data_IF_143507499180
#
_entry.id   IF_143507499180
#
_cell.length_a   1.000
_cell.length_b   1.000
_cell.length_c   1.000
_cell.angle_alpha   90.00
_cell.angle_beta   90.00
_cell.angle_gamma   90.00
#
_symmetry.space_group_name_H-M   'P 1'
#
loop_
_entity.id
_entity.type
_entity.pdbx_description
1 polymer ?
#
# COMPACT_ATOMS: atom_id res chain seq x y z
N UNK A 1 29.70 14.98 13.89
CA UNK A 1 28.98 13.82 12.82
C UNK A 1 27.55 13.69 13.12
N UNK A 2 26.97 13.48 11.94
CA UNK A 2 25.86 12.97 11.79
C UNK A 2 25.70 11.09 11.93
N UNK A 3 25.19 10.70 13.03
CA UNK A 3 25.02 9.31 13.05
C UNK A 3 24.61 8.07 11.91
N UNK A 4 25.59 7.39 12.10
CA UNK A 4 24.38 6.23 10.57
C UNK A 4 23.05 5.69 10.87
N UNK A 5 22.60 6.01 12.30
CA UNK A 5 21.25 5.48 12.65
C UNK A 5 20.31 7.05 11.97
N UNK A 6 20.73 8.28 12.72
CA UNK A 6 20.33 9.36 11.75
C UNK A 6 20.06 9.38 10.20
N UNK A 7 20.91 9.45 9.78
CA UNK A 7 20.93 9.14 8.19
C UNK A 7 20.19 8.15 7.79
N UNK A 8 19.94 6.68 8.04
CA UNK A 8 19.08 5.99 8.03
C UNK A 8 17.58 6.15 8.43
N UNK A 9 17.61 7.10 9.24
CA UNK A 9 16.09 7.15 9.84
C UNK A 9 15.56 8.38 8.81
N UNK A 10 16.55 9.38 8.48
CA UNK A 10 16.14 10.46 7.80
C UNK A 10 15.54 9.81 5.84
N UNK A 11 16.45 8.82 5.89
CA UNK A 11 16.27 8.48 4.40
C UNK A 11 14.94 7.46 4.41
N UNK A 12 14.61 6.67 5.50
CA UNK A 12 12.86 5.98 5.26
C UNK A 12 12.23 6.97 5.63
N UNK A 13 12.08 8.08 6.15
CA UNK A 13 11.43 9.30 6.00
C UNK A 13 11.19 10.50 5.06
N UNK A 14 12.05 10.36 4.05
CA UNK A 14 11.97 10.95 2.21
C UNK A 14 10.97 10.14 1.69
N UNK A 15 11.30 8.33 1.79
CA UNK A 15 10.78 7.18 1.48
C UNK A 15 9.18 6.94 2.09
N UNK A 16 8.74 7.68 3.08
CA UNK A 16 7.62 7.66 3.77
C UNK A 16 7.14 8.61 2.38
N UNK A 17 7.28 9.79 2.88
CA UNK A 17 7.05 10.89 2.33
C UNK A 17 6.38 11.00 0.50
N UNK A 18 7.50 10.22 -0.32
CA UNK A 18 7.21 9.99 -1.39
C UNK A 18 5.82 8.80 -1.77
N UNK A 19 5.82 7.88 -0.67
CA UNK A 19 4.74 7.04 -0.51
C UNK A 19 3.12 8.43 -0.40
N UNK A 20 3.42 8.95 0.71
CA UNK A 20 2.46 9.40 0.82
C UNK A 20 1.98 10.36 -0.70
N UNK A 21 2.78 10.99 -1.02
CA UNK A 21 2.70 11.76 -2.36
C UNK A 21 1.88 10.96 -3.75
N UNK A 22 2.26 9.87 -3.73
CA UNK A 22 2.10 8.37 -4.46
C UNK A 22 3.14 8.35 -5.48
N UNK A 23 3.08 7.44 -6.20
CA UNK A 23 3.87 6.56 -7.78
C UNK A 23 3.00 5.91 -8.33
N UNK A 24 3.06 6.06 -9.63
CA UNK A 24 2.35 5.24 -10.88
C UNK A 24 2.80 4.04 -10.68
N UNK A 25 1.33 3.01 -10.80
CA UNK A 25 2.20 1.63 -10.91
C UNK A 25 0.85 1.22 -11.89
N UNK A 26 1.08 0.04 -11.84
CA UNK A 26 -0.26 -1.07 -12.41
C UNK A 26 -0.50 -1.82 -11.75
N UNK A 27 -1.68 -1.88 -11.56
CA UNK A 27 -2.57 -2.98 -10.21
C UNK A 27 -3.05 -4.13 -10.90
N UNK A 28 -3.05 -5.07 -10.32
CA UNK A 28 -3.31 -6.51 -10.63
C UNK A 28 -4.64 -7.19 -9.93
N UNK A 29 -5.64 -7.45 -10.62
CA UNK A 29 -7.37 -7.41 -9.80
C UNK A 29 -7.10 -8.54 -10.17
N UNK A 30 -8.20 -10.09 -9.64
CA UNK A 30 -8.85 -11.00 -9.86
C UNK A 30 -10.01 -10.17 -10.47
N UNK A 31 -10.49 -9.01 -10.31
CA UNK A 31 -11.84 -9.02 -10.73
C UNK A 31 -11.86 -8.43 -11.69
N UNK A 32 -10.52 -7.17 -12.20
CA UNK A 32 -10.72 -6.37 -12.76
C UNK A 32 -9.51 -6.45 -13.76
N UNK A 33 -9.49 -6.00 -14.78
CA UNK A 33 -8.33 -6.11 -15.68
C UNK A 33 -6.91 -5.63 -15.42
N UNK A 34 -5.87 -5.78 -15.33
CA UNK A 34 -4.73 -4.92 -14.94
C UNK A 34 -4.96 -3.46 -15.43
N UNK A 35 -4.63 -2.37 -14.44
CA UNK A 35 -4.66 -1.28 -15.12
C UNK A 35 -3.53 -0.33 -14.15
N UNK A 36 -3.53 0.53 -14.90
CA UNK A 36 -2.06 1.78 -14.91
C UNK A 36 -3.46 2.99 -13.74
N UNK A 37 -2.38 3.48 -12.91
CA UNK A 37 -2.74 4.08 -11.87
C UNK A 37 -1.94 4.69 -11.25
N UNK A 38 -2.25 5.37 -9.68
CA UNK A 38 -0.90 5.75 -9.07
C UNK A 38 -1.74 5.04 -7.38
N UNK A 39 -1.02 4.70 -7.12
CA UNK A 39 -0.96 4.20 -5.57
C UNK A 39 -0.26 5.08 -4.57
N UNK A 40 -0.99 5.55 -3.38
CA UNK A 40 -0.33 6.53 -2.61
C UNK A 40 -0.72 5.97 -1.31
N UNK A 41 -0.36 6.69 0.02
CA UNK A 41 -0.33 6.58 1.43
C UNK A 41 -1.17 8.18 1.79
N UNK A 42 -2.10 7.79 2.66
CA UNK A 42 -2.56 8.95 3.07
C UNK A 42 -2.35 8.62 4.66
N UNK A 43 -1.43 9.24 4.94
CA UNK A 43 -0.39 9.25 6.78
C UNK A 43 -1.28 9.55 7.39
N UNK A 44 -2.13 10.74 7.39
CA UNK A 44 -3.21 11.27 8.16
C UNK A 44 -4.45 10.43 8.91
N UNK A 45 -4.63 9.25 8.09
CA UNK A 45 -5.63 8.17 8.02
C UNK A 45 -5.17 6.99 8.37
N UNK A 46 -4.08 6.79 7.84
CA UNK A 46 -3.02 5.43 7.93
C UNK A 46 -3.83 4.17 6.66
N UNK A 47 -3.84 5.07 5.54
CA UNK A 47 -4.72 4.25 4.49
C UNK A 47 -3.57 4.10 3.12
N UNK A 48 -3.82 3.12 2.49
CA UNK A 48 -3.26 3.07 1.09
C UNK A 48 -4.59 3.03 0.08
N UNK A 49 -4.32 3.72 -0.77
CA UNK A 49 -5.41 4.66 -1.67
C UNK A 49 -4.80 4.43 -2.89
N UNK A 50 -5.82 3.77 -3.31
CA UNK A 50 -5.59 3.58 -5.31
C UNK A 50 -6.45 4.69 -5.92
N UNK A 51 -5.99 5.17 -7.07
CA UNK A 51 -6.59 6.55 -7.90
C UNK A 51 -6.19 5.50 -9.07
N UNK A 52 -7.52 5.30 -10.01
CA UNK A 52 -7.61 4.50 -11.45
C UNK A 52 -6.93 5.99 -12.53
N UNK A 53 -7.22 5.75 -13.51
CA UNK A 53 -6.71 6.54 -14.65
C UNK A 53 -7.71 7.20 -14.94
N UNK A 54 -8.99 7.35 -14.46
CA UNK A 54 -10.25 7.83 -14.61
C UNK A 54 -10.18 9.10 -13.21
N UNK A 55 -9.20 9.19 -12.81
CA UNK A 55 -9.35 9.89 -11.15
C UNK A 55 -9.87 9.35 -10.03
N UNK A 56 -10.97 8.16 -10.25
CA UNK A 56 -11.08 7.65 -9.02
C UNK A 56 -10.37 7.13 -7.72
N UNK A 57 -10.68 7.77 -7.16
CA UNK A 57 -9.86 7.19 -5.56
C UNK A 57 -10.98 5.72 -4.81
N UNK A 58 -9.90 5.26 -4.91
CA UNK A 58 -10.47 3.69 -4.14
C UNK A 58 -9.49 3.49 -2.49
N UNK A 59 -10.40 3.71 -1.31
CA UNK A 59 -9.55 2.92 0.29
C UNK A 59 -9.21 1.54 -0.33
N UNK A 60 -8.07 1.23 -0.29
CA UNK A 60 -7.43 -0.59 -0.50
C UNK A 60 -7.97 -1.18 1.10
N UNK A 61 -6.98 -0.69 1.96
CA UNK A 61 -6.97 -1.18 2.80
C UNK A 61 -6.07 -0.06 4.54
N UNK A 62 -6.49 -0.79 5.51
CA UNK A 62 -5.62 0.36 6.49
C UNK A 62 -4.03 -0.21 6.46
N UNK A 63 -3.24 0.48 6.84
CA UNK A 63 -1.82 0.02 7.78
C UNK A 63 -2.09 -0.61 8.35
N UNK A 64 -2.89 -0.69 9.35
CA UNK A 64 -2.82 -1.67 10.35
C UNK A 64 -3.23 -3.18 10.06
N UNK A 65 -4.00 -3.64 8.68
CA UNK A 65 -4.79 -4.95 8.49
C UNK A 65 -3.61 -5.31 7.35
N UNK A 66 -2.38 -4.45 7.61
CA UNK A 66 -1.26 -5.14 6.41
C UNK A 66 -0.81 -6.36 7.54
N UNK A 67 -0.79 -7.52 6.82
CA UNK A 67 0.33 -8.82 7.49
C UNK A 67 1.46 -9.10 6.79
N UNK A 68 1.61 -8.98 5.87
CA UNK A 68 2.31 -9.27 4.78
C UNK A 68 3.06 -8.56 3.77
N UNK A 69 4.44 -7.58 3.42
CA UNK A 69 4.31 -7.16 2.40
C UNK A 69 5.48 -7.95 1.66
N UNK A 70 5.20 -8.38 0.54
CA UNK A 70 5.59 -9.94 -0.29
C UNK A 70 6.55 -9.41 -1.54
N UNK A 71 8.17 -9.47 -1.93
CA UNK A 71 8.08 -9.29 -3.20
C UNK A 71 8.29 -10.63 -4.04
N UNK A 72 7.54 -9.86 -5.63
CA UNK A 72 7.43 -10.92 -6.76
C UNK A 72 5.52 -10.73 -7.18
N UNK A 73 5.59 -12.36 -7.86
CA UNK A 73 3.45 -12.26 -8.44
C UNK A 73 3.34 -13.70 -7.94
N UNK A 74 3.67 -14.05 -6.58
CA UNK A 74 2.87 -14.92 -6.09
C UNK A 74 1.47 -14.60 -5.62
N UNK A 75 0.78 -14.38 -6.45
CA UNK A 75 -0.62 -14.18 -6.01
C UNK A 75 -1.41 -14.68 -7.00
N UNK A 76 -3.25 -14.79 -6.25
CA UNK A 76 -4.04 -15.30 -7.52
C UNK A 76 -4.21 -14.20 -8.38
N UNK A 77 -4.01 -12.90 -8.14
CA UNK A 77 -4.50 -11.83 -9.03
C UNK A 77 -3.67 -11.80 -10.19
N UNK A 78 -2.10 -12.28 -9.84
CA UNK A 78 -0.96 -12.24 -11.11
C UNK A 78 -1.58 -13.62 -11.91
N UNK A 79 -1.80 -15.05 -11.27
CA UNK A 79 -2.42 -16.12 -12.20
C UNK A 79 -3.37 -15.78 -12.63
N UNK A 80 -4.16 -15.17 -12.45
CA UNK A 80 -5.71 -14.64 -13.40
C UNK A 80 -5.28 -13.89 -14.61
N UNK A 81 -4.48 -13.00 -15.06
CA UNK A 81 -4.04 -12.51 -15.93
C UNK A 81 -2.42 -12.79 -16.21
N UNK A 82 -2.38 -13.95 -16.97
CA UNK A 82 -0.77 -14.71 -16.50
C UNK A 82 -0.34 -13.56 -18.39
N UNK A 83 -1.26 -13.45 -19.56
CA UNK A 83 -0.37 -12.35 -20.50
C UNK A 83 0.15 -11.25 -20.14
N UNK A 84 -0.70 -10.43 -19.26
CA UNK A 84 -0.03 -9.19 -18.92
C UNK A 84 0.83 -9.25 -17.66
N UNK A 85 0.91 -10.66 -16.74
CA UNK A 85 1.61 -10.89 -15.64
C UNK A 85 3.23 -10.77 -16.45
N UNK A 86 3.04 -11.91 -17.32
CA UNK A 86 4.43 -11.86 -18.22
C UNK A 86 5.38 -10.91 -18.69
N UNK A 87 4.82 -9.95 -19.14
CA UNK A 87 4.76 -9.05 -19.57
C UNK A 87 5.63 -7.63 -18.49
N UNK A 88 5.39 -7.91 -16.85
CA UNK A 88 5.98 -7.08 -16.14
C UNK A 88 7.15 -7.70 -15.52
N UNK A 89 8.33 -7.80 -15.14
CA UNK A 89 9.00 -7.97 -14.34
C UNK A 89 9.15 -8.93 -13.15
N UNK A 90 9.48 -10.08 -12.88
CA UNK A 90 8.91 -9.75 -11.04
C UNK A 90 9.82 -9.18 -10.22
N UNK A 91 11.18 -8.83 -10.40
CA UNK A 91 11.72 -7.56 -9.69
C UNK A 91 11.21 -6.66 -9.16
N UNK A 92 9.91 -5.99 -10.19
CA UNK A 92 9.35 -4.86 -10.15
C UNK A 92 8.16 -5.15 -9.66
N UNK A 93 7.38 -5.93 -9.14
CA UNK A 93 6.29 -6.81 -8.57
C UNK A 93 6.34 -7.04 -7.15
N UNK A 94 5.13 -6.16 -6.27
CA UNK A 94 5.12 -6.39 -5.28
C UNK A 94 3.67 -7.10 -4.81
N UNK A 95 3.49 -7.73 -3.66
CA UNK A 95 1.90 -8.12 -3.15
C UNK A 95 1.97 -7.60 -1.47
N UNK A 96 0.88 -6.39 -1.29
CA UNK A 96 0.53 -6.65 0.04
C UNK A 96 -0.71 -7.62 0.40
N UNK A 97 -0.67 -8.68 1.29
CA UNK A 97 -0.99 -9.55 2.02
C UNK A 97 -1.97 -8.68 3.35
N UNK A 98 -3.32 -8.46 2.96
CA UNK A 98 -4.26 -7.70 4.28
C UNK A 98 -5.91 -8.33 4.68
N UNK A 99 -6.22 -7.87 6.06
CA UNK A 99 -7.23 -8.40 6.29
C UNK A 99 -6.99 -8.65 8.14
N UNK A 100 -8.75 -8.88 8.34
CA UNK A 100 -9.25 -9.36 10.02
C UNK A 100 -9.24 -10.85 9.32
N UNK A 101 -9.79 -11.34 8.92
CA UNK A 101 -10.21 -12.73 8.57
C UNK A 101 -8.16 -13.79 8.24
N UNK A 102 -8.97 -14.92 8.58
CA UNK A 102 -8.13 -16.20 8.10
C UNK A 102 -7.72 -15.65 6.50
N UNK A 103 -8.39 -15.66 5.99
CA UNK A 103 -8.09 -15.80 4.17
C UNK A 103 -7.78 -14.41 4.19
N UNK A 104 -6.94 -13.77 3.92
CA UNK A 104 -6.46 -12.16 3.94
C UNK A 104 -6.69 -11.70 2.25
N UNK A 105 -6.91 -10.74 1.75
CA UNK A 105 -6.99 -10.05 0.84
C UNK A 105 -5.65 -10.36 0.06
N UNK A 106 -5.35 -9.05 -1.20
CA UNK A 106 -4.59 -9.20 -1.94
C UNK A 106 -4.48 -8.02 -2.70
N UNK A 107 -3.44 -6.77 -2.23
CA UNK A 107 -3.14 -5.92 -3.52
C UNK A 107 -1.84 -6.56 -3.94
N UNK A 108 -1.89 -6.88 -5.85
CA UNK A 108 -0.84 -6.82 -6.44
C UNK A 108 -0.43 -5.82 -7.62
N UNK A 109 0.77 -5.37 -7.64
CA UNK A 109 1.65 -4.54 -8.10
C UNK A 109 2.54 -4.83 -8.65
N UNK A 110 2.82 -4.01 -9.94
CA UNK A 110 4.09 -4.04 -10.70
C UNK A 110 4.12 -2.30 -10.86
N UNK A 111 5.22 -2.18 -10.03
CA UNK A 111 6.04 -0.46 -10.01
C UNK A 111 6.39 -0.43 -11.52
N UNK A 112 6.93 0.97 -12.04
CA UNK A 112 7.59 1.49 -13.12
C UNK A 112 9.31 0.97 -13.42
N UNK A 113 9.92 0.97 -11.92
CA UNK A 113 11.49 0.89 -11.73
C UNK A 113 11.37 -0.52 -10.88
N UNK A 114 12.63 -0.93 -10.83
CA UNK A 114 13.27 -1.97 -9.48
C UNK A 114 13.37 -0.90 -8.61
N UNK A 115 13.93 0.23 -8.85
CA UNK A 115 14.30 0.88 -7.40
C UNK A 115 13.18 1.21 -6.54
N UNK A 116 11.75 2.12 -7.54
CA UNK A 116 10.75 2.11 -7.34
C UNK A 116 9.88 0.63 -6.36
N UNK A 117 10.25 -0.27 -6.65
CA UNK A 117 9.56 -1.89 -5.87
C UNK A 117 9.96 -2.01 -4.48
N UNK A 118 11.29 -1.88 -4.31
CA UNK A 118 12.03 -1.72 -3.56
C UNK A 118 11.75 -0.54 -2.59
N UNK A 119 11.45 0.32 -2.82
CA UNK A 119 11.17 1.97 -2.03
C UNK A 119 9.90 1.27 -1.53
N UNK A 120 9.24 0.98 -2.55
CA UNK A 120 7.45 0.19 -2.10
C UNK A 120 7.47 0.00 -0.42
N UNK A 121 8.46 -1.44 -1.35
CA UNK A 121 8.65 -2.64 -0.18
C UNK A 121 8.80 -1.69 1.18
N UNK A 122 9.79 -1.27 1.12
CA UNK A 122 10.82 -1.17 2.37
C UNK A 122 9.91 -0.11 3.35
N UNK A 123 9.17 1.08 2.68
CA UNK A 123 8.37 2.32 2.83
C UNK A 123 7.42 1.95 3.32
N UNK A 124 6.43 0.90 2.83
CA UNK A 124 5.59 -0.09 3.68
C UNK A 124 5.63 -0.63 4.74
N UNK A 125 6.88 -1.63 5.13
CA UNK A 125 7.27 -2.22 6.15
C UNK A 125 7.48 -0.97 7.16
N UNK A 126 8.20 -0.05 7.08
CA UNK A 126 8.16 0.95 8.04
C UNK A 126 6.77 1.75 8.49
N UNK A 127 6.35 2.19 7.58
CA UNK A 127 4.80 2.80 8.10
C UNK A 127 3.77 1.76 8.77
N UNK A 128 4.23 0.59 8.32
CA UNK A 128 3.13 -0.45 9.22
C UNK A 128 3.66 -0.73 10.27
N UNK A 129 5.23 -0.77 10.63
CA UNK A 129 5.89 -0.85 12.12
C UNK A 129 5.45 0.59 12.88
N UNK A 130 5.59 1.78 12.29
CA UNK A 130 5.41 3.04 12.74
C UNK A 130 3.95 2.79 13.00
N UNK A 131 3.16 2.36 12.23
CA UNK A 131 1.46 2.38 12.78
C UNK A 131 1.10 1.41 13.96
N UNK A 132 1.70 0.47 13.91
CA UNK A 132 1.77 -0.68 15.17
C UNK A 132 2.05 0.02 16.16
N UNK A 133 3.48 1.01 16.54
CA UNK A 133 4.13 1.47 17.77
C UNK A 133 3.29 2.79 18.65
N UNK A 134 2.23 3.27 17.45
CA UNK A 134 1.19 4.14 17.76
C UNK A 134 0.47 3.01 19.10
N UNK A 135 0.42 3.91 20.35
CA UNK A 135 -0.76 3.12 21.43
C UNK A 135 -2.18 2.87 20.78
N UNK A 136 -2.27 1.61 21.59
CA UNK A 136 -3.22 1.43 21.33
C UNK A 136 -4.69 2.26 20.81
N UNK A 137 -4.89 3.15 21.94
CA UNK A 137 -5.83 4.15 22.34
C UNK A 137 -5.70 4.98 21.41
N UNK A 138 -4.71 5.37 21.08
CA UNK A 138 -5.08 6.49 19.86
C UNK A 138 -5.12 5.91 18.17
N UNK A 139 -4.71 4.75 18.43
CA UNK A 139 -5.49 4.02 17.03
C UNK A 139 -6.81 3.65 16.79
N UNK A 140 -7.28 3.23 18.58
CA UNK A 140 -8.95 3.19 18.58
C UNK A 140 -9.56 4.55 17.73
N UNK A 141 -8.64 5.88 18.20
CA UNK A 141 -9.36 7.14 18.24
C UNK A 141 -9.27 7.43 16.83
N UNK A 142 -8.66 6.72 15.98
CA UNK A 142 -8.46 6.91 14.78
C UNK A 142 -9.28 6.31 13.74
N UNK A 143 -9.62 4.84 14.57
CA UNK A 143 -10.24 4.05 13.46
C UNK A 143 -11.60 4.68 14.17
N UNK A 144 -12.19 5.12 15.38
CA UNK A 144 -13.81 5.42 15.62
C UNK A 144 -13.60 6.53 14.38
N UNK A 145 -12.65 7.73 14.33
CA UNK A 145 -13.06 9.21 13.38
C UNK A 145 -13.03 8.61 12.24
N UNK A 146 -12.38 7.07 11.75
CA UNK A 146 -12.88 6.83 10.57
C UNK A 146 -14.21 5.92 10.41
N UNK A 147 -14.74 5.39 11.23
CA UNK A 147 -16.05 5.07 11.36
C UNK A 147 -16.81 6.24 10.85
N UNK A 148 -16.88 7.15 11.95
CA UNK A 148 -18.02 8.50 12.17
C UNK A 148 -17.91 8.64 10.54
N UNK A 149 -16.73 9.22 9.96
CA UNK A 149 -17.18 10.08 8.88
C UNK A 149 -17.81 8.39 7.68
N UNK A 150 -17.01 8.03 7.72
CA UNK A 150 -17.58 6.88 6.52
C UNK A 150 -19.69 6.72 6.94
N UNK A 151 -19.69 6.82 7.62
CA UNK A 151 -21.60 7.15 8.48
C UNK A 151 -22.37 8.19 7.78
N UNK A 152 -21.23 8.86 7.89
CA UNK A 152 -22.13 10.55 7.40
C UNK A 152 -22.00 10.73 5.77
N UNK A 153 -20.54 9.94 4.80
CA UNK A 153 -20.55 9.87 4.06
C UNK A 153 -21.32 8.85 3.36
N UNK A 154 -22.32 8.16 3.77
CA UNK A 154 -23.68 7.36 3.76
C UNK A 154 -24.49 7.94 3.68
N UNK A 155 -24.88 9.02 4.05
CA UNK A 155 -26.14 9.86 4.63
C UNK A 155 -26.49 10.77 3.06
N UNK A 156 -25.42 10.91 2.23
CA UNK A 156 -25.33 11.96 0.94
C UNK A 156 -25.47 10.89 0.04
#
# INVERSE_FOLDING_TARGET
MCSLAEVLFEQTEITAQELETGKAVKRFSHRHRPENGKLKIRRETGHIIWIGSTGTSEVITSLFDIKEVRHGKGSKDFEKWPEEARREDRARCFIVFYGKEFKLRTLSVAALALDECTEWINGLNYLVSEAHAIPYTVRLERFLRTEFYNMENHRN
#
